data_IF_800955402217
#
_entry.id   IF_800955402217
#
_cell.length_a   1.000
_cell.length_b   1.000
_cell.length_c   1.000
_cell.angle_alpha   90.00
_cell.angle_beta   90.00
_cell.angle_gamma   90.00
#
_symmetry.space_group_name_H-M   'P 1'
#
loop_
_entity.id
_entity.type
_entity.pdbx_description
1 polymer ?
#
# COMPACT_ATOMS: atom_id res chain seq x y z
N UNK A 1 -3.14 -17.91 -9.44
CA UNK A 1 -3.98 -17.54 -10.62
C UNK A 1 -3.73 -16.52 -11.79
N UNK A 2 -3.53 -16.23 -12.78
CA UNK A 2 -3.34 -15.08 -13.56
C UNK A 2 -4.62 -14.33 -13.46
N UNK A 3 -4.37 -12.78 -13.12
CA UNK A 3 -5.95 -12.18 -12.78
C UNK A 3 -5.94 -11.62 -14.48
N UNK A 4 -7.25 -11.90 -14.81
CA UNK A 4 -7.50 -12.05 -15.92
C UNK A 4 -7.89 -9.91 -16.43
N UNK A 5 -6.81 -9.13 -16.76
CA UNK A 5 -7.44 -8.09 -17.18
C UNK A 5 -7.69 -7.31 -18.86
N UNK A 6 -8.50 -6.71 -19.08
CA UNK A 6 -8.27 -5.93 -20.41
C UNK A 6 -6.67 -4.90 -19.92
N UNK A 7 -6.09 -5.98 -20.97
CA UNK A 7 -4.56 -4.92 -21.10
C UNK A 7 -5.03 -3.39 -22.15
N UNK A 8 -4.79 -2.90 -21.29
CA UNK A 8 -4.57 -1.33 -22.26
C UNK A 8 -3.52 -1.33 -23.23
N UNK A 9 -3.88 -2.32 -24.78
CA UNK A 9 -3.11 -2.18 -25.66
C UNK A 9 -2.85 -0.60 -26.23
N UNK A 10 -1.47 -0.48 -26.70
CA UNK A 10 -1.24 0.95 -26.56
C UNK A 10 -2.42 2.10 -27.81
N UNK A 11 -3.28 1.95 -28.50
CA UNK A 11 -3.51 2.63 -28.93
C UNK A 11 -5.50 3.12 -28.33
N UNK A 12 -5.91 2.68 -26.87
CA UNK A 12 -7.09 3.16 -26.64
C UNK A 12 -7.11 3.21 -25.16
N UNK A 13 -7.09 3.59 -25.08
CA UNK A 13 -7.63 4.45 -23.10
C UNK A 13 -9.06 4.46 -23.22
N UNK A 14 -9.71 4.30 -22.48
CA UNK A 14 -11.29 4.07 -22.02
C UNK A 14 -11.94 5.78 -22.44
N UNK A 15 -13.00 5.85 -22.97
CA UNK A 15 -13.62 7.37 -22.76
C UNK A 15 -13.67 7.74 -22.05
N UNK A 16 -14.04 7.05 -20.66
CA UNK A 16 -14.24 7.34 -19.38
C UNK A 16 -12.60 8.20 -18.73
N UNK A 17 -11.49 7.46 -18.71
CA UNK A 17 -10.23 7.95 -18.69
C UNK A 17 -10.07 9.42 -19.04
N UNK A 18 -10.29 8.97 -20.22
CA UNK A 18 -9.61 10.17 -21.45
C UNK A 18 -10.39 11.69 -21.24
N UNK A 19 -11.71 11.94 -20.37
CA UNK A 19 -12.35 12.68 -20.00
C UNK A 19 -11.88 13.40 -18.57
N UNK A 20 -11.52 12.49 -17.78
CA UNK A 20 -11.13 12.29 -16.80
C UNK A 20 -9.33 13.01 -16.64
N UNK A 21 -8.93 12.19 -17.77
CA UNK A 21 -7.29 13.17 -17.87
C UNK A 21 -7.66 14.40 -18.54
N UNK A 22 -8.73 15.36 -19.34
CA UNK A 22 -9.23 16.03 -19.99
C UNK A 22 -9.18 16.97 -18.94
N UNK A 23 -10.19 16.91 -17.86
CA UNK A 23 -10.28 17.51 -16.72
C UNK A 23 -9.14 18.01 -16.29
N UNK A 24 -8.22 16.92 -15.60
CA UNK A 24 -6.73 17.27 -14.81
C UNK A 24 -6.43 18.54 -15.34
N UNK A 25 -5.95 18.49 -16.24
CA UNK A 25 -5.50 18.77 -17.60
C UNK A 25 -5.73 20.16 -17.87
N UNK A 26 -7.15 20.27 -17.82
CA UNK A 26 -7.72 21.76 -17.82
C UNK A 26 -7.22 22.39 -16.81
N UNK A 27 -7.56 21.31 -15.39
CA UNK A 27 -7.61 22.32 -13.73
C UNK A 27 -5.96 22.56 -13.69
N UNK A 28 -4.93 22.27 -14.78
CA UNK A 28 -3.39 22.76 -14.28
C UNK A 28 -3.20 23.53 -15.85
N UNK A 29 -4.59 24.07 -16.39
CA UNK A 29 -3.96 25.51 -17.19
C UNK A 29 -4.03 24.74 -18.72
N UNK A 30 -4.02 23.41 -18.62
CA UNK A 30 -3.45 22.74 -20.12
C UNK A 30 -4.30 22.23 -20.90
N UNK A 31 -3.98 22.50 -22.17
CA UNK A 31 -4.96 22.11 -23.50
C UNK A 31 -4.52 20.83 -23.96
N UNK A 32 -5.37 19.65 -23.34
CA UNK A 32 -4.97 18.09 -24.29
C UNK A 32 -6.13 17.68 -25.12
N UNK A 33 -5.83 18.34 -26.82
CA UNK A 33 -6.25 18.26 -27.93
C UNK A 33 -5.98 17.02 -28.65
N UNK A 34 -4.94 16.70 -28.59
CA UNK A 34 -4.67 15.34 -29.24
C UNK A 34 -4.19 14.11 -27.99
N UNK A 35 -5.52 13.20 -27.45
CA UNK A 35 -5.10 12.15 -26.89
C UNK A 35 -4.41 11.46 -27.10
N UNK A 36 -4.30 10.81 -28.93
CA UNK A 36 -2.72 9.93 -29.09
C UNK A 36 -1.66 10.11 -29.27
N UNK A 37 -1.29 11.25 -28.70
CA UNK A 37 0.10 11.89 -28.34
C UNK A 37 0.45 11.87 -26.69
N UNK A 38 -0.60 11.17 -26.03
CA UNK A 38 -0.04 11.01 -24.94
C UNK A 38 0.42 9.67 -24.80
N UNK A 39 1.44 9.97 -23.67
CA UNK A 39 3.24 9.02 -23.70
C UNK A 39 2.34 7.94 -22.44
N UNK A 40 2.12 7.13 -22.22
CA UNK A 40 1.79 6.16 -21.90
C UNK A 40 2.69 4.60 -21.27
N UNK A 41 3.01 4.54 -20.30
CA UNK A 41 4.29 3.88 -19.78
C UNK A 41 3.31 2.70 -18.72
N UNK A 42 3.20 1.64 -18.82
CA UNK A 42 2.83 0.63 -17.82
C UNK A 42 4.06 -0.06 -16.89
N UNK A 43 3.49 0.26 -15.78
CA UNK A 43 4.48 -0.08 -14.36
C UNK A 43 4.61 -1.54 -14.34
N UNK A 44 5.75 -1.82 -13.80
CA UNK A 44 5.72 -3.68 -13.29
C UNK A 44 5.62 -3.21 -11.80
N UNK A 45 5.54 -4.54 -10.97
CA UNK A 45 5.74 -4.00 -9.71
C UNK A 45 4.20 -4.61 -9.03
N UNK A 46 3.26 -3.57 -9.58
CA UNK A 46 1.92 -4.49 -8.81
C UNK A 46 1.08 -5.55 -9.32
N UNK A 47 1.03 -5.98 -8.13
CA UNK A 47 0.20 -7.19 -8.09
C UNK A 47 -0.68 -7.44 -7.76
N UNK A 48 -1.56 -6.28 -7.02
CA UNK A 48 -3.18 -6.28 -7.58
C UNK A 48 -3.79 -5.74 -8.42
N UNK A 49 -3.35 -4.74 -8.22
CA UNK A 49 -3.67 -3.79 -9.45
C UNK A 49 -2.43 -3.32 -10.96
N UNK A 50 -3.08 -2.83 -11.48
CA UNK A 50 -2.43 -2.44 -12.96
C UNK A 50 -2.45 -1.16 -12.52
N UNK A 51 -0.82 -0.33 -12.97
CA UNK A 51 -0.81 0.63 -12.92
C UNK A 51 0.05 1.26 -14.35
N UNK A 52 -0.29 2.58 -14.45
CA UNK A 52 0.15 3.11 -15.81
C UNK A 52 0.48 4.89 -15.41
N UNK A 53 1.83 4.86 -15.85
CA UNK A 53 2.16 6.61 -15.68
C UNK A 53 1.59 6.92 -16.84
N UNK A 54 1.01 7.95 -17.22
CA UNK A 54 0.71 8.70 -18.09
C UNK A 54 0.94 10.26 -18.18
N UNK A 55 2.20 10.46 -19.33
CA UNK A 55 2.20 11.65 -19.43
C UNK A 55 1.71 12.61 -20.55
N UNK A 56 1.97 14.16 -20.22
CA UNK A 56 1.70 14.85 -21.40
C UNK A 56 2.50 16.31 -21.36
N UNK A 57 2.67 16.85 -22.64
CA UNK A 57 3.50 18.27 -22.30
C UNK A 57 2.42 19.31 -21.96
N UNK A 58 3.10 20.04 -21.03
CA UNK A 58 2.25 21.63 -20.53
C UNK A 58 2.24 22.67 -21.31
N UNK A 59 0.97 23.05 -21.15
CA UNK A 59 1.12 24.08 -22.66
C UNK A 59 2.35 25.61 -23.10
N UNK A 60 3.06 25.37 -21.27
CA UNK A 60 4.01 26.67 -21.82
C UNK A 60 5.33 26.21 -22.35
N UNK A 61 5.42 24.96 -22.53
CA UNK A 61 6.52 23.98 -22.98
C UNK A 61 7.74 23.75 -22.48
N UNK A 62 7.94 23.97 -21.13
CA UNK A 62 8.99 23.52 -20.02
C UNK A 62 8.79 22.34 -19.80
N UNK A 63 7.84 21.78 -18.86
CA UNK A 63 7.62 20.46 -18.10
C UNK A 63 6.19 19.74 -18.35
N UNK A 64 6.63 18.40 -18.57
CA UNK A 64 6.32 17.27 -18.41
C UNK A 64 4.96 17.06 -17.54
N UNK A 65 3.83 17.13 -17.58
CA UNK A 65 3.21 16.39 -16.64
C UNK A 65 3.13 14.82 -16.37
N UNK A 66 2.79 14.65 -15.55
CA UNK A 66 2.83 12.96 -14.98
C UNK A 66 1.60 12.67 -14.21
N UNK A 67 0.89 12.07 -14.54
CA UNK A 67 -0.01 11.05 -13.52
C UNK A 67 0.25 9.88 -13.71
N UNK A 68 -0.68 9.04 -12.18
CA UNK A 68 -0.57 7.74 -12.20
C UNK A 68 -1.84 6.91 -12.54
N UNK A 69 -2.52 6.28 -13.00
CA UNK A 69 -2.80 5.86 -13.38
C UNK A 69 -4.00 4.10 -13.16
N UNK A 70 -4.42 4.41 -11.41
CA UNK A 70 -4.39 2.99 -11.19
C UNK A 70 -5.58 2.20 -11.90
N UNK A 71 -5.51 0.77 -12.66
CA UNK A 71 -6.94 0.40 -12.84
C UNK A 71 -7.16 -1.21 -12.01
N UNK A 72 -8.12 -0.98 -11.36
CA UNK A 72 -8.55 -2.16 -10.56
C UNK A 72 -8.63 -3.82 -10.82
N UNK A 73 -8.18 -4.71 -10.29
CA UNK A 73 -7.66 -5.81 -11.23
C UNK A 73 -8.95 -6.59 -10.58
N UNK A 74 -9.26 -7.69 -10.57
CA UNK A 74 -10.59 -8.61 -10.83
C UNK A 74 -9.61 -10.11 -9.73
N UNK A 75 -10.64 -10.12 -9.09
CA UNK A 75 -10.52 -11.35 -8.14
C UNK A 75 -9.23 -11.11 -6.70
N UNK A 76 -9.19 -10.13 -6.57
CA UNK A 76 -8.81 -9.38 -4.94
C UNK A 76 -9.67 -9.29 -3.85
N UNK A 77 -11.12 -9.61 -4.13
CA UNK A 77 -11.86 -9.19 -3.39
C UNK A 77 -11.94 -10.07 -1.74
N UNK A 78 -11.25 -11.09 -2.38
CA UNK A 78 -10.87 -12.81 -1.11
C UNK A 78 -10.24 -11.61 -0.03
N UNK A 79 -9.03 -10.79 -0.53
CA UNK A 79 -7.63 -10.33 0.45
C UNK A 79 -8.36 -8.65 1.09
N UNK A 80 -8.99 -8.28 0.47
CA UNK A 80 -9.43 -6.75 1.00
C UNK A 80 -10.74 -6.15 -0.11
N UNK A 81 -11.56 -5.37 1.30
CA UNK A 81 -12.97 -4.59 0.50
C UNK A 81 -12.43 -3.52 -0.29
N UNK A 82 -12.89 -3.46 -1.90
CA UNK A 82 -12.67 -2.32 -2.62
C UNK A 82 -13.29 -0.64 -2.34
N UNK A 83 -14.22 -0.97 -1.57
CA UNK A 83 -14.98 0.49 -1.50
C UNK A 83 -13.91 0.89 0.00
N UNK A 84 -13.84 0.32 0.96
CA UNK A 84 -12.77 0.06 2.02
C UNK A 84 -11.64 0.91 1.41
N UNK A 85 -11.23 -0.04 0.81
CA UNK A 85 -10.03 1.03 0.11
C UNK A 85 -9.96 1.74 -0.73
N UNK A 86 -10.93 2.38 -1.26
CA UNK A 86 -11.42 3.75 -2.21
C UNK A 86 -11.71 4.92 -0.74
N UNK A 87 -11.97 4.63 -0.24
CA UNK A 87 -12.59 5.36 1.22
C UNK A 87 -11.18 6.13 1.54
N UNK A 88 -10.64 4.98 2.17
CA UNK A 88 -9.03 5.36 2.73
C UNK A 88 -8.23 5.98 1.96
N UNK A 89 -8.61 5.83 0.87
CA UNK A 89 -7.65 6.49 -0.09
C UNK A 89 -7.85 7.56 -0.27
N UNK A 90 -9.20 8.15 -0.45
CA UNK A 90 -9.71 9.16 -0.77
C UNK A 90 -9.46 9.98 0.67
N UNK A 91 -9.88 9.73 2.06
CA UNK A 91 -9.58 10.32 3.01
C UNK A 91 -8.20 11.20 3.36
N UNK A 92 -6.83 9.92 3.19
CA UNK A 92 -5.84 9.92 3.13
C UNK A 92 -5.23 10.75 1.95
N UNK A 93 -5.44 10.89 0.91
CA UNK A 93 -5.69 12.16 -0.13
C UNK A 93 -5.74 13.66 0.18
N UNK A 94 -7.40 13.55 1.30
CA UNK A 94 -8.15 14.95 1.61
C UNK A 94 -7.25 15.86 2.67
N UNK A 95 -6.15 14.59 3.36
CA UNK A 95 -5.14 15.05 4.65
C UNK A 95 -4.03 15.67 4.00
N UNK A 96 -3.69 15.39 3.15
CA UNK A 96 -2.41 15.62 2.33
C UNK A 96 -1.04 14.42 3.16
N UNK A 97 -1.69 13.68 3.16
CA UNK A 97 -0.94 12.42 3.70
C UNK A 97 -0.30 11.48 3.05
N UNK A 98 -1.08 11.27 1.88
CA UNK A 98 -0.39 10.36 0.78
C UNK A 98 -0.81 11.22 -1.09
N UNK A 99 -0.59 10.19 -1.90
CA UNK A 99 -0.49 10.67 -2.99
C UNK A 99 -2.60 11.61 -3.41
N UNK A 100 -2.82 12.33 -4.21
CA UNK A 100 -3.76 13.41 -4.14
C UNK A 100 -4.80 12.44 -5.31
N UNK A 101 -5.63 12.38 -5.23
CA UNK A 101 -6.60 11.98 -5.85
C UNK A 101 -6.95 13.36 -6.93
N UNK A 102 -6.77 12.83 -8.29
CA UNK A 102 -6.88 13.70 -9.41
C UNK A 102 -8.18 13.11 -10.25
N UNK A 103 -9.16 12.11 -10.34
CA UNK A 103 -10.32 11.91 -10.42
C UNK A 103 -10.60 10.02 -10.83
N UNK A 104 -11.44 10.10 -10.96
CA UNK A 104 -12.06 8.39 -10.86
C UNK A 104 -13.13 8.26 -12.51
N UNK A 105 -12.81 7.04 -12.33
CA UNK A 105 -13.65 6.44 -13.62
C UNK A 105 -13.72 4.78 -12.96
N UNK A 106 -14.87 4.47 -14.03
CA UNK A 106 -15.82 2.97 -13.45
C UNK A 106 -14.38 2.36 -13.05
N UNK A 107 -13.58 1.84 -13.51
CA UNK A 107 -12.37 1.22 -13.66
C UNK A 107 -11.02 1.26 -12.71
N UNK A 108 -11.30 2.51 -12.10
CA UNK A 108 -10.06 2.82 -11.63
C UNK A 108 -10.07 4.16 -10.82
N UNK A 109 -8.32 4.74 -10.98
CA UNK A 109 -8.80 5.75 -10.66
C UNK A 109 -7.19 7.12 -11.17
N UNK A 110 -7.17 8.10 -11.41
CA UNK A 110 -6.25 8.95 -11.64
C UNK A 110 -5.83 9.38 -10.21
N UNK A 111 -4.36 9.42 -9.86
CA UNK A 111 -3.59 10.07 -9.32
C UNK A 111 -2.55 10.97 -9.23
N UNK A 112 -1.85 11.77 -8.69
CA UNK A 112 -0.36 12.49 -8.51
C UNK A 112 0.17 11.84 -8.86
N UNK A 113 1.41 12.01 -9.74
CA UNK A 113 2.74 11.31 -10.13
C UNK A 113 3.73 11.93 -8.84
N UNK A 114 4.04 10.64 -7.96
CA UNK A 114 4.73 11.41 -6.99
C UNK A 114 6.62 11.72 -7.35
N UNK A 115 7.53 12.52 -7.15
CA UNK A 115 8.18 12.32 -7.34
C UNK A 115 9.33 11.94 -6.59
N UNK A 116 9.33 10.75 -6.51
CA UNK A 116 10.18 10.02 -5.36
C UNK A 116 10.65 8.55 -5.55
N UNK A 117 11.93 8.79 -5.18
CA UNK A 117 12.23 6.88 -5.35
C UNK A 117 11.41 5.47 -4.25
N UNK A 118 10.88 4.57 -4.96
CA UNK A 118 10.31 3.34 -3.71
C UNK A 118 11.70 3.22 -2.89
N UNK A 119 11.95 2.91 -1.55
CA UNK A 119 12.76 2.49 -0.76
C UNK A 119 13.10 0.91 -1.31
N UNK A 120 14.23 0.68 -1.02
CA UNK A 120 14.95 -0.86 -0.71
C UNK A 120 14.76 -1.45 0.33
N UNK A 121 15.08 -2.72 0.54
CA UNK A 121 15.37 -3.54 1.64
C UNK A 121 16.78 -2.85 2.89
N UNK A 122 17.35 -2.56 1.90
CA UNK A 122 18.83 -1.80 2.46
C UNK A 122 18.52 -0.55 3.00
N UNK A 123 17.89 0.59 2.49
CA UNK A 123 17.45 1.57 3.05
C UNK A 123 16.69 1.26 4.24
N UNK A 124 15.48 0.41 4.38
CA UNK A 124 15.51 0.22 5.93
C UNK A 124 16.47 -0.06 7.15
N UNK A 125 17.77 -0.32 6.88
CA UNK A 125 18.60 -1.19 7.61
C UNK A 125 19.77 0.56 7.62
N UNK A 126 19.20 1.31 6.75
CA UNK A 126 19.71 2.74 7.03
C UNK A 126 19.22 3.70 8.22
N UNK A 127 20.14 3.88 9.63
CA UNK A 127 19.38 4.54 10.86
C UNK A 127 18.50 6.58 10.73
N UNK A 128 19.31 6.75 9.57
CA UNK A 128 18.49 8.08 9.33
C UNK A 128 17.24 7.77 8.61
N UNK A 129 17.19 6.81 7.66
CA UNK A 129 15.59 6.66 7.27
C UNK A 129 15.12 5.54 7.88
N UNK A 130 15.36 4.84 8.68
CA UNK A 130 14.81 4.07 10.05
C UNK A 130 13.92 5.20 10.70
N UNK A 131 14.92 6.30 11.26
CA UNK A 131 14.29 6.99 12.10
C UNK A 131 12.72 8.07 11.34
N UNK A 132 12.98 8.44 9.86
CA UNK A 132 11.87 8.90 9.25
C UNK A 132 10.56 8.63 9.20
N UNK A 133 11.17 6.90 8.81
CA UNK A 133 10.18 5.65 8.54
C UNK A 133 9.22 6.24 9.92
N UNK A 134 10.14 5.67 11.37
CA UNK A 134 9.08 5.57 12.48
C UNK A 134 8.47 7.32 12.72
N UNK A 135 9.07 8.36 12.33
CA UNK A 135 8.25 9.43 12.68
C UNK A 135 6.96 9.08 11.41
N UNK A 136 7.09 8.88 10.52
CA UNK A 136 6.16 9.01 9.34
C UNK A 136 5.19 8.02 9.49
N UNK A 137 5.34 7.09 10.30
CA UNK A 137 4.60 5.64 11.00
C UNK A 137 3.63 6.26 12.29
N UNK A 138 4.62 7.09 12.68
CA UNK A 138 3.50 7.83 14.03
C UNK A 138 2.44 8.49 13.55
N UNK A 139 3.05 9.47 12.37
CA UNK A 139 1.88 10.37 12.01
C UNK A 139 0.98 9.74 11.44
N UNK A 140 1.35 8.55 10.65
CA UNK A 140 0.31 7.61 9.94
C UNK A 140 -0.68 7.19 11.04
N UNK A 141 -0.58 6.69 11.98
CA UNK A 141 -1.10 6.33 13.47
C UNK A 141 -2.07 7.23 14.13
N UNK A 142 -1.50 9.10 14.12
CA UNK A 142 -2.81 9.68 14.61
C UNK A 142 -3.64 10.17 13.64
N UNK A 143 -3.89 9.46 12.35
CA UNK A 143 -4.55 9.87 11.19
C UNK A 143 -6.22 9.07 12.08
N UNK A 144 -7.51 10.07 12.09
CA UNK A 144 -8.39 10.39 12.30
C UNK A 144 -9.53 9.14 11.40
N UNK A 145 -8.84 7.86 10.71
CA UNK A 145 -10.22 7.56 9.49
C UNK A 145 -11.26 7.17 10.09
N UNK A 146 -12.50 7.89 9.40
CA UNK A 146 -14.00 7.55 9.73
C UNK A 146 -14.49 6.33 9.58
N UNK A 147 -13.36 4.99 10.53
CA UNK A 147 -13.77 3.64 10.57
C UNK A 147 -13.71 3.40 11.91
N UNK A 148 -14.18 2.18 11.86
CA UNK A 148 -14.71 1.22 13.20
C UNK A 148 -13.53 1.05 13.74
N UNK A 149 -13.16 1.41 14.96
CA UNK A 149 -11.82 1.51 15.89
C UNK A 149 -11.67 0.15 16.59
N UNK A 150 -12.26 -1.25 16.26
CA UNK A 150 -11.70 -1.89 16.37
C UNK A 150 -10.60 -3.19 15.43
N UNK A 151 -9.89 -3.66 16.28
CA UNK A 151 -8.56 -4.78 15.06
C UNK A 151 -9.98 -5.37 14.50
N UNK A 152 -9.09 -5.42 13.36
CA UNK A 152 -9.72 -6.16 11.80
C UNK A 152 -8.66 -7.70 11.64
N UNK A 153 -7.56 -7.48 12.14
CA UNK A 153 -6.43 -8.66 12.16
C UNK A 153 -7.16 -9.74 12.29
N UNK A 154 -7.67 -10.27 13.13
CA UNK A 154 -8.52 -11.67 14.00
C UNK A 154 -9.27 -12.15 12.83
N UNK A 155 -10.38 -11.02 12.27
CA UNK A 155 -11.21 -11.30 11.23
C UNK A 155 -10.85 -11.67 9.86
N UNK A 156 -9.87 -11.16 9.73
CA UNK A 156 -9.40 -11.10 8.40
C UNK A 156 -8.45 -12.77 8.03
N UNK A 157 -7.49 -12.92 9.08
CA UNK A 157 -7.21 -14.41 9.19
C UNK A 157 -8.41 -15.14 9.25
N UNK A 158 -9.34 -15.42 10.16
CA UNK A 158 -10.10 -16.33 9.80
C UNK A 158 -11.05 -16.66 8.80
N UNK A 159 -11.67 -15.13 7.62
CA UNK A 159 -11.99 -14.90 6.44
C UNK A 159 -10.83 -15.75 5.87
N UNK A 160 -9.70 -15.24 5.51
CA UNK A 160 -8.90 -16.79 4.64
C UNK A 160 -8.34 -17.42 4.91
N UNK A 161 -8.40 -17.94 6.23
CA UNK A 161 -8.94 -19.00 6.59
C UNK A 161 -9.99 -20.33 5.93
N UNK A 162 -10.92 -19.92 6.30
CA UNK A 162 -12.15 -20.26 5.00
C UNK A 162 -12.24 -20.45 4.17
N UNK A 163 -11.81 -19.09 2.98
CA UNK A 163 -11.70 -19.24 2.00
C UNK A 163 -10.42 -20.53 1.04
N UNK A 164 -9.54 -20.06 2.26
CA UNK A 164 -8.38 -21.58 1.79
C UNK A 164 -9.12 -22.91 1.81
N UNK A 165 -9.69 -23.07 2.84
CA UNK A 165 -9.77 -24.22 3.04
C UNK A 165 -11.51 -24.67 2.12
N UNK A 166 -12.14 -23.22 1.74
CA UNK A 166 -13.12 -23.90 0.43
C UNK A 166 -12.46 -23.98 -0.82
N UNK A 167 -11.08 -23.61 -1.44
CA UNK A 167 -10.61 -24.00 -2.25
C UNK A 167 -9.44 -25.28 -2.40
N UNK A 168 -9.22 -25.60 -1.02
CA UNK A 168 -8.29 -26.97 -0.47
C UNK A 168 -8.92 -28.34 -0.64
N UNK A 169 -8.57 -29.33 -1.42
CA UNK A 169 -8.73 -30.57 -0.91
C UNK A 169 -8.15 -31.14 0.19
N UNK A 170 -9.30 -31.99 0.74
CA UNK A 170 -8.63 -32.58 2.09
C UNK A 170 -7.29 -33.10 2.60
N UNK A 171 -7.21 -33.60 1.18
CA UNK A 171 -5.22 -33.79 1.56
C UNK A 171 -4.91 -32.05 1.92
N UNK A 172 -4.85 -31.13 1.08
CA UNK A 172 -4.18 -30.09 1.46
C UNK A 172 -4.47 -29.54 2.91
N UNK A 173 -5.97 -29.59 3.50
CA UNK A 173 -5.86 -29.59 4.29
C UNK A 173 -5.04 -30.15 5.58
N UNK A 174 -4.79 -31.21 5.08
CA UNK A 174 -4.12 -32.10 6.22
C UNK A 174 -2.37 -31.35 6.10
N UNK A 175 -2.28 -31.25 5.16
CA UNK A 175 -0.51 -30.82 4.66
C UNK A 175 -0.40 -30.09 5.16
N UNK A 176 -1.33 -28.91 4.65
CA UNK A 176 -1.12 -26.99 5.48
C UNK A 176 -1.61 -26.99 6.64
N UNK A 177 -2.15 -28.33 7.93
CA UNK A 177 -3.06 -28.29 8.94
C UNK A 177 -3.35 -26.81 9.35
N UNK A 178 -4.67 -26.95 8.13
CA UNK A 178 -5.54 -25.41 8.13
C UNK A 178 -7.01 -26.16 9.77
N UNK A 179 -6.81 -26.89 9.71
CA UNK A 179 -8.05 -27.05 11.45
C UNK A 179 -7.03 -26.50 12.30
N UNK A 180 -5.43 -26.81 12.22
CA UNK A 180 -4.69 -26.61 13.43
C UNK A 180 -4.67 -24.89 13.32
N UNK A 181 -4.73 -24.28 12.29
CA UNK A 181 -4.62 -22.86 12.22
C UNK A 181 -5.23 -22.24 12.69
N UNK A 182 -6.41 -22.66 12.99
CA UNK A 182 -7.68 -21.66 13.16
C UNK A 182 -7.93 -21.78 14.76
N UNK A 183 -6.77 -23.52 15.44
CA UNK A 183 -7.17 -23.26 17.02
C UNK A 183 -5.91 -22.36 17.51
N UNK A 184 -4.73 -22.09 16.34
CA UNK A 184 -3.63 -21.27 16.74
C UNK A 184 -4.02 -19.42 16.63
N UNK A 185 -4.74 -19.33 15.82
CA UNK A 185 -5.20 -17.85 15.52
C UNK A 185 -6.20 -17.84 16.77
N UNK A 186 -7.14 -18.25 17.33
CA UNK A 186 -7.58 -18.38 18.50
C UNK A 186 -7.13 -17.84 19.89
N UNK A 187 -5.98 -19.04 19.65
CA UNK A 187 -4.97 -18.79 20.85
C UNK A 187 -4.48 -17.43 20.97
N UNK A 188 -3.90 -17.01 19.72
CA UNK A 188 -2.77 -15.70 19.41
C UNK A 188 -4.13 -14.85 19.91
N UNK A 189 -4.92 -14.59 19.78
CA UNK A 189 -6.19 -13.74 19.70
C UNK A 189 -6.22 -13.61 21.39
N UNK A 190 -6.82 -14.67 21.87
CA UNK A 190 -6.95 -14.55 23.72
C UNK A 190 -5.58 -14.06 23.93
N UNK A 191 -4.46 -14.34 23.97
CA UNK A 191 -3.20 -14.31 24.43
C UNK A 191 -2.78 -12.84 23.95
N UNK A 192 -2.81 -12.40 23.48
CA UNK A 192 -2.70 -10.75 22.49
C UNK A 192 -4.04 -9.74 22.76
N UNK A 193 -5.00 -10.37 22.50
CA UNK A 193 -6.37 -8.96 23.03
C UNK A 193 -5.84 -8.64 24.50
N UNK A 194 -5.45 -8.11 24.51
CA UNK A 194 -5.15 -6.98 26.04
C UNK A 194 -5.23 -5.60 26.05
N UNK A 195 -6.00 -5.28 27.35
CA UNK A 195 -6.73 -4.19 27.52
C UNK A 195 -6.18 -3.03 26.95
N UNK A 196 -4.43 -3.21 27.44
CA UNK A 196 -3.85 -2.13 27.36
C UNK A 196 -3.27 -1.90 25.97
N UNK A 197 -3.48 -2.72 24.96
CA UNK A 197 -3.32 -1.82 23.09
C UNK A 197 -3.64 -0.63 23.11
N UNK A 198 -2.68 0.23 22.66
CA UNK A 198 -3.32 1.26 22.00
C UNK A 198 -3.70 1.32 20.28
N UNK A 199 -4.87 0.80 19.93
CA UNK A 199 -6.04 0.66 18.82
C UNK A 199 -5.58 2.00 17.78
N UNK A 200 -4.81 1.81 16.18
CA UNK A 200 -5.05 3.31 15.49
C UNK A 200 -5.37 2.88 13.85
N UNK A 201 -4.86 3.94 13.50
CA UNK A 201 -5.32 3.38 12.25
C UNK A 201 -3.66 3.03 11.58
N UNK A 202 -3.51 1.86 10.65
CA UNK A 202 -2.23 1.11 10.93
C UNK A 202 -2.25 1.10 9.20
N UNK A 203 -1.44 0.66 8.65
CA UNK A 203 -1.07 0.33 7.55
C UNK A 203 -1.01 -1.22 6.90
N UNK A 204 -0.52 -1.81 7.88
CA UNK A 204 -0.56 -3.23 8.21
C UNK A 204 0.08 -3.65 6.97
N UNK A 205 0.66 -3.24 5.88
CA UNK A 205 1.85 -3.71 5.40
C UNK A 205 3.26 -2.80 4.66
N UNK A 206 3.56 -2.27 5.69
CA UNK A 206 4.67 -1.75 5.76
C UNK A 206 5.99 -2.01 5.00
N UNK A 207 5.83 -2.62 4.04
CA UNK A 207 7.16 -2.84 3.12
C UNK A 207 7.75 -1.92 2.61
N UNK A 208 8.91 -1.79 2.39
CA UNK A 208 10.32 -1.19 1.44
C UNK A 208 9.24 -0.13 -0.17
N UNK A 209 8.63 -1.32 -0.49
CA UNK A 209 8.30 -0.93 -1.88
C UNK A 209 6.77 -0.08 -1.56
N UNK A 210 5.67 -0.18 0.04
CA UNK A 210 4.84 1.04 -0.33
C UNK A 210 5.38 2.32 0.89
N UNK A 211 7.09 2.59 0.27
CA UNK A 211 7.40 3.73 0.91
C UNK A 211 8.33 4.66 -0.09
N UNK A 212 7.95 5.62 -0.32
CA UNK A 212 8.51 6.42 -0.89
C UNK A 212 9.17 7.58 -0.70
N UNK A 213 10.56 7.98 -0.77
CA UNK A 213 11.49 8.91 -0.40
C UNK A 213 11.53 10.32 -1.54
N UNK A 214 11.84 11.58 -1.29
CA UNK A 214 12.00 12.24 -2.10
C UNK A 214 13.49 12.31 -1.73
N UNK A 215 14.57 12.31 -2.50
CA UNK A 215 15.90 12.12 -2.20
C UNK A 215 16.40 13.95 -1.61
N UNK A 216 15.67 15.10 -2.13
CA UNK A 216 16.04 15.96 -1.95
C UNK A 216 15.48 17.01 -0.72
N UNK A 217 14.16 16.52 -0.74
CA UNK A 217 13.41 16.99 1.01
C UNK A 217 13.38 16.24 2.22
N UNK A 218 13.92 14.74 1.56
CA UNK A 218 13.83 13.58 2.77
C UNK A 218 12.54 13.40 3.17
N UNK A 219 11.56 13.94 2.47
CA UNK A 219 10.37 13.51 2.48
C UNK A 219 9.26 12.46 2.60
N UNK A 220 9.19 11.40 3.52
CA UNK A 220 8.84 10.04 3.27
C UNK A 220 7.15 10.45 3.00
N UNK A 221 6.57 9.53 1.86
CA UNK A 221 5.17 9.30 1.38
C UNK A 221 4.78 7.85 1.66
N UNK A 222 3.88 7.17 2.47
CA UNK A 222 3.28 6.29 2.67
C UNK A 222 2.50 5.58 1.30
N UNK A 223 2.28 4.94 0.42
CA UNK A 223 1.28 4.39 -0.14
C UNK A 223 0.73 3.20 -0.02
N UNK A 224 -0.17 2.59 -0.79
CA UNK A 224 -0.98 1.15 -1.30
C UNK A 224 -1.52 0.94 -0.01
N UNK A 225 -2.35 1.23 0.62
CA UNK A 225 -3.24 1.37 1.87
C UNK A 225 -4.57 0.58 1.73
N UNK A 226 -4.38 -0.98 0.98
CA UNK A 226 -5.33 -1.79 0.88
C UNK A 226 -5.41 -2.50 1.89
N UNK A 227 -4.89 -2.39 2.70
CA UNK A 227 -4.69 -3.67 4.11
C UNK A 227 -4.69 -2.82 5.33
N UNK A 228 -4.93 -1.34 4.78
CA UNK A 228 -5.16 -0.22 6.01
C UNK A 228 -6.53 -0.48 6.76
N UNK A 229 -5.97 -0.29 7.60
CA UNK A 229 -7.05 -0.65 8.74
C UNK A 229 -6.75 -0.08 10.29
N UNK A 230 -7.58 0.26 11.64
CA UNK A 230 -7.66 0.12 12.74
C UNK A 230 -6.99 -1.17 13.31
N UNK A 231 -5.66 -1.68 13.96
CA UNK A 231 -5.00 -2.55 14.14
C UNK A 231 -4.20 -2.02 15.80
N UNK A 232 -3.76 -2.51 16.60
CA UNK A 232 -2.77 -2.27 17.58
C UNK A 232 -1.56 -1.68 17.08
N UNK A 233 -0.91 -0.72 17.27
CA UNK A 233 -0.09 0.14 16.90
C UNK A 233 1.36 -0.85 16.92
N UNK A 234 1.25 -1.40 17.69
CA UNK A 234 2.27 -2.70 18.37
C UNK A 234 2.36 -4.25 16.96
N UNK A 235 1.33 -3.91 16.41
CA UNK A 235 1.44 -5.41 15.07
C UNK A 235 2.09 -4.33 14.36
N UNK A 236 1.61 -2.99 13.61
CA UNK A 236 2.23 -2.20 12.47
C UNK A 236 3.58 -2.24 12.33
N UNK A 237 4.35 -1.74 13.95
CA UNK A 237 5.91 -1.79 13.76
C UNK A 237 6.32 -2.96 13.65
N UNK A 238 5.56 -4.06 14.38
CA UNK A 238 6.29 -5.50 14.89
C UNK A 238 6.23 -6.17 12.77
N UNK A 239 5.33 -5.60 12.24
CA UNK A 239 5.04 -6.24 10.80
C UNK A 239 5.94 -5.54 10.11
N UNK A 240 6.63 -4.24 10.09
CA UNK A 240 7.43 -3.36 9.83
C UNK A 240 8.81 -3.94 9.79
N UNK A 241 9.41 -4.07 11.51
CA UNK A 241 10.55 -5.47 11.69
C UNK A 241 10.55 -6.64 10.95
N UNK A 242 9.25 -7.28 10.70
CA UNK A 242 9.59 -8.36 9.50
C UNK A 242 9.84 -8.28 8.39
N UNK A 243 9.48 -7.18 7.34
CA UNK A 243 9.60 -6.54 6.53
C UNK A 243 11.24 -6.07 6.30
N UNK A 244 11.64 -6.07 7.10
CA UNK A 244 13.35 -5.98 6.88
C UNK A 244 14.09 -7.16 7.09
N UNK A 245 13.47 -8.40 7.19
CA UNK A 245 14.36 -9.52 6.89
C UNK A 245 13.43 -10.06 5.41
N UNK A 246 12.78 -9.39 4.24
CA UNK A 246 12.83 -9.37 2.98
C UNK A 246 13.26 -8.98 2.27
N UNK A 247 12.96 -9.67 1.05
CA UNK A 247 13.69 -9.01 -0.25
C UNK A 247 12.89 -9.70 -1.67
N UNK A 248 11.92 -8.54 -1.53
CA UNK A 248 11.19 -9.10 -3.27
C UNK A 248 12.03 -9.38 -4.36
N UNK A 249 13.43 -8.51 -4.70
CA UNK A 249 13.68 -8.23 -5.91
C UNK A 249 14.98 -9.55 -5.85
N UNK A 250 15.02 -10.80 -4.69
CA UNK A 250 15.65 -11.75 -4.61
C UNK A 250 14.95 -12.79 -5.55
N UNK A 251 15.85 -13.99 -5.78
CA UNK A 251 14.97 -15.61 -6.19
C UNK A 251 13.99 -15.88 -6.26
N UNK A 252 14.09 -15.71 -4.55
CA UNK A 252 12.87 -16.41 -3.72
C UNK A 252 12.32 -14.74 -2.87
N UNK A 253 11.50 -14.45 -3.51
CA UNK A 253 10.51 -13.19 -2.88
C UNK A 253 10.10 -13.64 -1.60
N UNK A 254 9.78 -15.02 -1.12
CA UNK A 254 8.68 -15.69 -0.27
C UNK A 254 9.41 -16.36 0.91
N UNK A 255 11.25 -16.10 0.68
CA UNK A 255 11.70 -16.73 1.83
C UNK A 255 11.85 -15.49 2.53
N UNK A 256 11.90 -15.47 4.11
CA UNK A 256 12.15 -14.34 4.83
C UNK A 256 13.63 -14.53 5.56
N UNK A 257 15.08 -14.23 5.25
CA UNK A 257 15.64 -14.13 6.08
C UNK A 257 15.96 -13.69 7.49
N UNK A 258 15.42 -14.32 8.52
CA UNK A 258 15.72 -13.88 9.86
C UNK A 258 16.94 -13.47 10.64
N UNK A 259 17.82 -13.86 9.92
CA UNK A 259 19.32 -13.59 10.39
C UNK A 259 19.80 -11.74 9.87
N UNK A 260 18.69 -11.24 9.33
CA UNK A 260 19.08 -9.94 9.25
C UNK A 260 17.37 -8.85 9.98
N UNK A 261 16.88 -9.99 10.67
CA UNK A 261 16.26 -9.01 11.65
C UNK A 261 16.01 -8.24 12.26
N UNK A 262 15.64 -6.57 12.95
CA UNK A 262 16.38 -5.72 13.35
C UNK A 262 16.60 -6.27 14.98
N UNK A 263 18.38 -6.02 15.56
CA UNK A 263 18.07 -6.10 16.68
C UNK A 263 17.48 -5.62 17.79
N UNK A 264 17.67 -5.63 19.32
CA UNK A 264 17.31 -5.34 20.18
C UNK A 264 17.24 -3.68 20.24
N UNK A 265 19.01 -3.25 19.64
CA UNK A 265 19.21 -2.00 20.01
C UNK A 265 18.43 -1.09 18.70
N UNK A 266 18.42 -1.40 17.64
CA UNK A 266 17.66 -1.30 16.40
C UNK A 266 16.31 -0.96 16.58
N UNK A 267 15.59 -2.27 17.17
CA UNK A 267 13.92 -1.98 17.47
C UNK A 267 13.71 -0.80 19.35
N UNK A 268 14.37 -0.68 20.21
CA UNK A 268 14.63 0.29 20.86
C UNK A 268 14.52 1.72 20.09
N UNK A 269 15.82 2.00 19.29
CA UNK A 269 16.02 3.22 18.82
C UNK A 269 14.85 3.61 17.56
N UNK A 270 14.69 2.92 17.04
CA UNK A 270 12.90 3.22 16.26
C UNK A 270 11.79 3.26 17.35
N UNK A 271 11.39 2.18 18.26
CA UNK A 271 10.47 2.84 19.33
C UNK A 271 10.58 4.12 19.92
N UNK A 272 11.61 4.23 20.53
CA UNK A 272 11.84 5.53 20.75
C UNK A 272 11.74 6.79 19.98
N UNK A 273 12.17 6.68 18.85
CA UNK A 273 11.91 7.89 18.01
C UNK A 273 10.39 7.75 17.34
N UNK A 274 9.86 6.70 17.21
CA UNK A 274 8.14 6.94 17.07
C UNK A 274 7.88 7.27 18.07
N UNK A 275 7.81 7.16 19.62
CA UNK A 275 7.29 7.57 20.81
C UNK A 275 7.25 8.89 20.94
N UNK A 276 8.91 9.41 20.38
CA UNK A 276 8.87 11.19 20.33
C UNK A 276 8.51 11.84 19.58
N UNK A 277 8.26 11.50 18.50
CA UNK A 277 7.96 12.14 17.25
C UNK A 277 6.25 12.79 17.44
N UNK A 278 5.88 13.70 17.29
CA UNK A 278 4.96 14.48 17.42
C UNK A 278 3.36 14.00 16.87
N UNK A 279 3.91 13.52 15.93
CA UNK A 279 2.52 13.09 14.48
C UNK A 279 2.29 14.26 13.83
#
# INVERSE_FOLDING_TARGET
MGITTRDFVEDRLPEELKKVLRSVAANWGDVMDDLEALEVIKLSGAMTNEVYQINWPAKNGGVVRKVLVRVYGEGVEVFFNRDDEIRTFEFISKQGKGPRLLGRFPDGRVEEFIHARTLSAADLRDPEISALIAAKMREFHNLAVPDPKSSLIWDRMRNWLCVAKSLCSSHDTQDFCLDTLGMEISMLERELSQDYQEVRFCHNDLQYGNIMMDEETKSLTLIDYEYASYNPIAYDIANHFCEMAANYHSQTPHVLDYSQYPDLEERQRFVRIYLSSAG
#
